data_IF_227405393399
#
_entry.id   IF_227405393399
#
_cell.length_a   1.000
_cell.length_b   1.000
_cell.length_c   1.000
_cell.angle_alpha   90.00
_cell.angle_beta   90.00
_cell.angle_gamma   90.00
#
_symmetry.space_group_name_H-M   'P 1'
#
loop_
_entity.id
_entity.type
_entity.pdbx_description
1 polymer ?
#
# COMPACT_ATOMS: atom_id res chain seq x y z
N UNK A 1 -43.11 39.53 15.75
CA UNK A 1 -41.82 39.44 14.99
C UNK A 1 -40.98 38.75 16.00
N UNK A 2 -41.35 38.98 17.25
CA UNK A 2 -40.27 37.93 18.42
C UNK A 2 -40.44 36.10 18.12
N UNK A 3 -41.73 36.07 18.01
CA UNK A 3 -42.12 34.78 18.28
C UNK A 3 -41.54 33.85 16.53
N UNK A 4 -41.74 34.61 15.67
CA UNK A 4 -41.13 33.96 14.44
C UNK A 4 -39.24 34.08 14.53
N UNK A 5 -38.95 35.19 15.11
CA UNK A 5 -37.75 35.02 15.15
C UNK A 5 -36.49 34.11 16.19
N UNK A 6 -37.35 33.51 17.44
CA UNK A 6 -37.09 32.87 17.63
C UNK A 6 -37.62 31.03 17.05
N UNK A 7 -38.56 30.75 16.41
CA UNK A 7 -38.57 29.76 15.46
C UNK A 7 -37.46 29.71 14.57
N UNK A 8 -37.14 30.65 14.07
CA UNK A 8 -35.96 30.84 12.59
C UNK A 8 -34.72 30.33 13.66
N UNK A 9 -34.00 30.83 14.94
CA UNK A 9 -33.24 30.33 15.58
C UNK A 9 -33.15 28.94 15.71
N UNK A 10 -34.56 28.42 16.33
CA UNK A 10 -34.29 26.78 16.52
C UNK A 10 -33.99 26.34 15.52
N UNK A 11 -34.87 26.40 14.20
CA UNK A 11 -34.72 25.66 13.43
C UNK A 11 -33.31 25.50 12.50
N UNK A 12 -32.78 26.75 12.57
CA UNK A 12 -31.05 27.60 12.32
C UNK A 12 -30.23 26.25 13.53
N UNK A 13 -30.31 26.38 14.51
CA UNK A 13 -29.46 25.49 15.40
C UNK A 13 -29.57 23.87 15.37
N UNK A 14 -31.22 24.18 14.83
CA UNK A 14 -31.15 21.96 14.36
C UNK A 14 -30.98 21.93 13.33
N UNK A 15 -30.43 22.76 12.15
CA UNK A 15 -29.69 22.50 10.60
C UNK A 15 -28.53 22.73 11.02
N UNK A 16 -28.17 23.66 11.78
CA UNK A 16 -26.49 23.85 12.34
C UNK A 16 -26.24 22.40 13.33
N UNK A 17 -26.44 21.82 14.03
CA UNK A 17 -26.53 20.41 14.57
C UNK A 17 -26.93 19.44 13.50
N UNK A 18 -27.60 19.57 12.70
CA UNK A 18 -27.40 18.53 11.89
C UNK A 18 -26.44 18.32 10.37
N UNK A 19 -26.21 19.83 10.30
CA UNK A 19 -24.94 19.84 9.73
C UNK A 19 -23.35 19.37 10.28
N UNK A 20 -23.62 19.52 11.68
CA UNK A 20 -22.61 19.20 12.45
C UNK A 20 -22.67 17.70 12.41
N UNK A 21 -23.61 16.87 12.35
CA UNK A 21 -23.89 15.43 12.91
C UNK A 21 -23.55 14.61 11.37
N UNK A 22 -24.43 15.09 10.04
CA UNK A 22 -24.04 14.39 8.85
C UNK A 22 -22.35 14.73 8.30
N UNK A 23 -22.19 16.05 8.98
CA UNK A 23 -20.89 16.44 8.65
C UNK A 23 -19.37 16.12 8.83
N UNK A 24 -19.83 15.61 9.89
CA UNK A 24 -18.61 14.85 10.81
C UNK A 24 -18.07 14.10 9.99
N UNK A 25 -16.75 13.82 8.94
CA UNK A 25 -16.19 12.80 8.57
C UNK A 25 -16.50 11.40 10.23
N UNK A 26 -17.08 10.58 9.28
CA UNK A 26 -16.66 9.43 9.91
C UNK A 26 -15.11 9.15 9.75
N UNK A 27 -14.39 9.09 11.13
CA UNK A 27 -13.07 8.54 11.30
C UNK A 27 -13.13 6.93 10.01
N UNK A 28 -12.06 7.33 9.29
CA UNK A 28 -11.21 6.36 8.20
C UNK A 28 -12.21 5.70 7.26
N UNK A 29 -13.35 5.99 6.68
CA UNK A 29 -14.05 5.51 5.94
C UNK A 29 -13.07 4.92 4.71
N UNK A 30 -13.70 3.51 4.11
CA UNK A 30 -12.94 2.96 3.18
C UNK A 30 -12.28 2.98 1.83
N UNK A 31 -11.29 3.23 1.99
CA UNK A 31 -10.34 3.92 0.82
C UNK A 31 -11.32 2.94 -0.94
N UNK A 32 -10.91 3.95 -1.86
CA UNK A 32 -11.19 3.46 -3.40
C UNK A 32 -10.08 3.66 -3.66
N UNK A 33 -9.58 2.96 -4.83
CA UNK A 33 -8.72 2.93 -5.98
C UNK A 33 -9.17 4.20 -6.91
N UNK A 34 -8.12 5.36 -7.20
CA UNK A 34 -8.79 6.56 -8.10
C UNK A 34 -8.76 6.10 -9.67
N UNK A 35 -8.49 4.54 -9.64
CA UNK A 35 -8.95 4.72 -11.16
C UNK A 35 -9.82 3.63 -11.12
N UNK A 36 -10.78 2.96 -9.75
CA UNK A 36 -11.78 2.09 -10.37
C UNK A 36 -13.08 2.59 -11.17
N UNK A 37 -12.99 3.66 -11.89
CA UNK A 37 -14.18 4.20 -12.44
C UNK A 37 -13.60 4.46 -14.00
N UNK A 38 -12.53 4.19 -13.70
CA UNK A 38 -11.62 5.28 -15.52
C UNK A 38 -12.27 4.24 -16.26
N UNK A 39 -12.67 5.02 -17.30
CA UNK A 39 -12.67 4.42 -18.79
C UNK A 39 -11.87 4.58 -19.14
N UNK A 40 -11.70 3.28 -20.03
CA UNK A 40 -10.36 3.44 -20.72
C UNK A 40 -11.87 3.50 -22.16
N UNK A 41 -10.53 4.56 -22.82
CA UNK A 41 -11.51 5.02 -24.20
C UNK A 41 -10.66 4.68 -24.94
N UNK A 42 -11.44 4.23 -25.95
CA UNK A 42 -11.13 3.39 -27.70
C UNK A 42 -10.66 5.12 -28.72
N UNK A 43 -9.55 5.21 -29.04
CA UNK A 43 -9.54 6.57 -30.00
C UNK A 43 -9.04 6.26 -31.38
N UNK A 44 -9.53 6.60 -32.61
CA UNK A 44 -9.27 6.32 -33.99
C UNK A 44 -8.01 6.75 -34.57
N UNK A 45 -7.38 7.89 -33.78
CA UNK A 45 -6.49 8.71 -33.84
C UNK A 45 -5.51 8.89 -32.79
N UNK A 46 -4.62 9.17 -32.36
CA UNK A 46 -4.16 9.95 -31.16
C UNK A 46 -2.66 10.49 -31.90
N UNK A 47 -2.95 11.88 -31.47
CA UNK A 47 -1.81 12.84 -31.17
C UNK A 47 -0.83 12.23 -30.29
N UNK A 48 0.01 11.90 -30.92
CA UNK A 48 1.53 11.55 -30.17
C UNK A 48 1.95 12.74 -29.46
N UNK A 49 2.07 13.12 -28.02
CA UNK A 49 2.60 13.82 -27.60
C UNK A 49 4.05 14.38 -28.42
N UNK A 50 4.74 15.57 -28.41
CA UNK A 50 5.78 15.76 -28.86
C UNK A 50 6.68 15.53 -28.01
N UNK A 51 6.86 15.60 -26.83
CA UNK A 51 7.73 15.57 -26.39
C UNK A 51 8.24 13.29 -26.57
N UNK A 52 9.68 13.30 -26.88
CA UNK A 52 10.60 12.24 -26.63
C UNK A 52 10.73 11.56 -25.20
N UNK A 53 10.74 10.06 -24.93
CA UNK A 53 11.29 9.54 -23.86
C UNK A 53 13.14 10.27 -23.43
N UNK A 54 12.60 10.58 -21.75
CA UNK A 54 14.04 10.69 -21.35
C UNK A 54 15.00 9.34 -21.71
N UNK A 55 16.36 9.45 -21.91
CA UNK A 55 17.75 8.46 -21.93
C UNK A 55 17.25 7.64 -21.23
N UNK A 56 17.36 6.35 -21.07
CA UNK A 56 17.24 4.60 -20.56
C UNK A 56 18.03 5.05 -19.21
N UNK A 57 18.23 4.97 -17.72
CA UNK A 57 19.17 4.92 -16.90
C UNK A 57 20.25 4.03 -16.91
N UNK A 58 21.68 4.05 -16.78
CA UNK A 58 22.68 3.36 -17.03
C UNK A 58 23.45 2.44 -15.85
N UNK A 59 22.70 2.99 -15.16
CA UNK A 59 23.09 2.29 -12.71
C UNK A 59 21.47 2.32 -12.59
N UNK A 60 21.68 1.59 -11.37
CA UNK A 60 20.30 0.99 -10.22
C UNK A 60 19.60 0.46 -11.10
N UNK A 61 18.70 -0.15 -9.99
CA UNK A 61 18.06 -1.52 -9.95
C UNK A 61 17.32 -1.27 -11.61
N UNK A 62 16.77 -0.17 -11.74
CA UNK A 62 16.38 0.07 -13.17
C UNK A 62 16.72 -0.46 -14.86
N UNK A 63 17.97 -0.76 -14.18
CA UNK A 63 18.91 -2.06 -15.53
C UNK A 63 18.55 -3.27 -15.83
N UNK A 64 17.49 -3.66 -14.51
CA UNK A 64 17.29 -5.05 -14.63
C UNK A 64 16.09 -5.44 -15.34
N UNK A 65 15.00 -4.28 -15.21
CA UNK A 65 13.85 -4.21 -16.68
C UNK A 65 14.71 -5.14 -17.70
N UNK A 66 13.90 -6.19 -18.33
CA UNK A 66 13.92 -6.61 -19.15
C UNK A 66 15.20 -7.88 -19.43
N UNK A 67 15.86 -7.92 -18.34
CA UNK A 67 17.12 -8.65 -17.99
C UNK A 67 16.26 -10.43 -17.63
N UNK A 68 17.32 -10.96 -18.35
CA UNK A 68 16.91 -12.77 -17.75
C UNK A 68 16.86 -12.44 -15.82
N UNK A 69 16.19 -13.37 -15.61
CA UNK A 69 16.19 -13.43 -13.81
C UNK A 69 16.62 -13.91 -13.49
N UNK A 70 17.80 -14.82 -14.00
CA UNK A 70 19.44 -15.13 -13.82
C UNK A 70 20.25 -13.99 -13.39
N UNK A 71 20.35 -12.53 -13.64
CA UNK A 71 20.97 -12.02 -13.40
C UNK A 71 20.37 -11.51 -11.97
N UNK A 72 19.36 -11.60 -11.61
CA UNK A 72 18.83 -10.86 -10.12
C UNK A 72 19.24 -11.96 -9.44
N UNK A 73 19.16 -13.31 -9.67
CA UNK A 73 19.74 -14.48 -8.32
C UNK A 73 21.66 -14.47 -8.34
N UNK A 74 22.08 -13.98 -9.21
CA UNK A 74 23.13 -13.26 -9.35
C UNK A 74 24.20 -12.52 -8.72
N UNK A 75 23.10 -11.32 -8.43
CA UNK A 75 23.28 -10.31 -8.23
C UNK A 75 23.02 -10.19 -6.50
N UNK A 76 21.93 -10.78 -6.07
CA UNK A 76 21.01 -10.65 -4.88
C UNK A 76 20.73 -12.30 -4.33
N UNK A 77 20.85 -12.99 -4.71
CA UNK A 77 20.38 -14.05 -4.24
C UNK A 77 19.33 -14.88 -4.82
N UNK A 78 18.71 -15.85 -4.21
CA UNK A 78 17.75 -16.48 -3.84
C UNK A 78 16.73 -15.29 -2.77
N UNK A 79 15.49 -15.01 -3.34
CA UNK A 79 14.24 -14.11 -2.94
C UNK A 79 13.90 -14.89 -1.76
N UNK A 80 13.34 -14.51 -1.03
CA UNK A 80 12.82 -14.97 0.61
C UNK A 80 11.53 -15.65 0.02
N UNK A 81 10.58 -15.23 -0.81
CA UNK A 81 9.70 -15.25 -1.22
C UNK A 81 8.98 -15.33 -2.92
N UNK A 82 8.64 -16.37 -3.34
CA UNK A 82 8.45 -16.34 -5.08
C UNK A 82 6.60 -16.30 -4.64
N UNK A 83 5.84 -15.47 -5.29
CA UNK A 83 4.76 -15.36 -4.89
C UNK A 83 3.75 -14.80 -6.46
N UNK A 84 2.88 -15.30 -6.61
CA UNK A 84 2.07 -15.23 -7.50
C UNK A 84 1.28 -13.70 -8.27
N UNK A 85 0.75 -13.42 -9.25
CA UNK A 85 0.37 -11.88 -9.02
C UNK A 85 -1.24 -12.10 -10.13
N UNK A 86 -1.46 -11.21 -10.16
CA UNK A 86 -3.12 -11.31 -11.03
C UNK A 86 -2.72 -10.54 -12.44
N UNK A 87 -1.38 -10.60 -12.80
CA UNK A 87 -0.75 -10.25 -14.06
C UNK A 87 0.05 -10.83 -14.82
N UNK A 88 -0.11 -12.15 -14.42
CA UNK A 88 0.64 -13.28 -15.37
C UNK A 88 2.25 -13.18 -14.83
N UNK A 89 2.70 -12.30 -13.84
CA UNK A 89 4.42 -12.43 -13.79
C UNK A 89 4.47 -12.91 -12.22
N UNK A 90 5.25 -13.36 -11.80
CA UNK A 90 5.76 -13.77 -10.36
C UNK A 90 6.56 -12.42 -9.85
N UNK A 91 5.40 -12.04 -8.36
CA UNK A 91 6.67 -11.34 -7.35
C UNK A 91 7.67 -12.16 -6.83
N UNK A 92 9.09 -11.88 -6.85
CA UNK A 92 10.43 -12.04 -6.03
C UNK A 92 10.53 -11.07 -4.81
N UNK A 93 10.44 -11.61 -3.77
CA UNK A 93 10.60 -10.77 -2.20
C UNK A 93 11.91 -10.76 -1.92
N UNK A 94 12.09 -9.17 -2.03
CA UNK A 94 13.63 -9.25 -1.08
C UNK A 94 13.07 -8.47 0.19
N UNK A 95 13.16 -9.23 1.17
CA UNK A 95 12.52 -8.23 2.75
C UNK A 95 13.52 -8.54 4.05
N UNK A 96 15.05 -9.01 3.54
CA UNK A 96 15.87 -8.74 4.61
C UNK A 96 16.29 -8.05 5.53
N UNK A 97 15.51 -6.46 5.29
CA UNK A 97 15.26 -5.43 6.20
C UNK A 97 14.48 -4.38 5.31
N UNK A 98 13.91 -3.40 6.02
CA UNK A 98 13.64 -2.42 5.96
C UNK A 98 13.91 -1.42 4.50
N UNK A 99 15.47 -1.27 5.26
CA UNK A 99 16.39 -0.32 4.20
C UNK A 99 16.93 -0.76 2.90
N UNK A 100 16.82 -2.47 2.53
CA UNK A 100 16.99 -3.08 1.84
C UNK A 100 15.90 -3.96 1.06
N UNK A 101 14.38 -3.40 1.54
CA UNK A 101 13.52 -3.83 0.56
C UNK A 101 13.53 -3.79 -1.00
N UNK A 102 13.20 -4.61 -1.41
CA UNK A 102 12.43 -4.41 -2.52
C UNK A 102 12.20 -6.03 -3.39
N UNK A 103 10.95 -5.74 -4.31
CA UNK A 103 10.58 -6.70 -5.19
C UNK A 103 10.74 -6.72 -6.83
N UNK A 104 10.69 -7.77 -7.30
CA UNK A 104 10.55 -8.18 -8.78
C UNK A 104 9.80 -8.88 -9.25
N UNK A 105 9.38 -8.05 -10.23
CA UNK A 105 8.43 -9.22 -11.16
C UNK A 105 8.91 -9.65 -12.28
N UNK A 106 8.84 -10.95 -12.46
CA UNK A 106 9.70 -12.04 -13.20
C UNK A 106 7.86 -12.68 -14.08
N UNK A 107 7.87 -12.09 -15.64
CA UNK A 107 6.98 -13.20 -15.93
C UNK A 107 8.47 -13.77 -17.37
N UNK A 108 8.22 -15.19 -17.32
CA UNK A 108 8.71 -16.06 -18.48
C UNK A 108 10.45 -16.10 -18.79
N UNK A 109 10.26 -15.70 -17.28
CA UNK A 109 12.09 -15.53 -16.59
C UNK A 109 12.55 -14.32 -17.21
N UNK A 110 11.93 -13.44 -17.37
CA UNK A 110 12.40 -12.00 -17.71
C UNK A 110 11.84 -10.70 -16.59
N UNK A 111 12.75 -10.15 -16.20
CA UNK A 111 12.42 -8.92 -15.31
C UNK A 111 11.31 -8.19 -16.02
N UNK A 112 10.18 -7.82 -15.25
CA UNK A 112 9.28 -6.97 -15.92
C UNK A 112 9.03 -5.57 -15.34
N UNK A 113 9.14 -5.55 -13.83
CA UNK A 113 9.23 -4.84 -12.72
C UNK A 113 10.07 -4.71 -11.64
N UNK A 114 10.49 -3.84 -10.82
CA UNK A 114 11.08 -3.98 -9.85
C UNK A 114 10.56 -2.68 -9.00
N UNK A 115 10.18 -2.81 -8.03
CA UNK A 115 9.63 -2.13 -6.68
C UNK A 115 10.32 -1.92 -5.73
N UNK A 116 10.98 -0.95 -5.38
CA UNK A 116 12.24 -0.25 -4.35
C UNK A 116 11.60 0.99 -3.54
N UNK A 117 11.69 0.05 -2.02
CA UNK A 117 10.94 1.09 -1.04
C UNK A 117 12.28 1.06 -0.01
N UNK A 118 12.93 0.32 -0.34
CA UNK A 118 14.72 0.37 0.69
C UNK A 118 15.59 1.49 0.51
N UNK A 119 15.98 2.19 1.04
CA UNK A 119 16.90 3.29 1.54
C UNK A 119 18.31 3.17 0.53
N UNK A 120 18.70 1.99 0.99
CA UNK A 120 19.96 1.28 0.81
C UNK A 120 20.35 1.11 -0.76
N UNK A 121 19.47 0.94 -1.62
CA UNK A 121 19.24 0.76 -2.85
C UNK A 121 19.50 1.27 -3.75
N UNK A 122 20.26 0.94 -4.60
CA UNK A 122 20.67 2.25 -5.70
C UNK A 122 19.28 2.40 -6.54
N UNK A 123 18.44 3.05 -6.72
CA UNK A 123 17.19 3.20 -7.38
C UNK A 123 17.55 4.58 -8.67
N UNK A 124 18.56 4.45 -9.29
CA UNK A 124 19.06 5.52 -10.12
C UNK A 124 18.36 5.45 -10.79
N UNK A 125 17.76 6.89 -11.30
CA UNK A 125 18.06 8.21 -11.20
C UNK A 125 17.73 8.96 -9.95
N UNK A 126 16.56 8.42 -9.31
CA UNK A 126 15.71 8.49 -8.26
C UNK A 126 16.48 7.94 -7.08
N UNK A 127 15.62 8.46 -5.90
CA UNK A 127 16.64 7.71 -4.26
C UNK A 127 15.12 8.11 -3.30
N UNK A 128 14.92 7.10 -2.90
CA UNK A 128 13.91 6.92 -1.66
C UNK A 128 14.47 8.11 -0.09
N UNK A 129 13.24 8.58 -0.25
CA UNK A 129 13.67 9.81 0.35
C UNK A 129 13.99 11.40 -0.05
N UNK A 130 13.92 10.96 -1.14
CA UNK A 130 14.18 12.69 -2.46
C UNK A 130 13.12 13.15 -2.54
N UNK A 131 13.03 14.72 -2.08
CA UNK A 131 12.26 15.54 -2.34
C UNK A 131 11.27 15.58 -3.64
N UNK A 132 10.04 15.81 -3.69
CA UNK A 132 9.61 15.96 -4.79
C UNK A 132 9.91 17.35 -5.73
N UNK A 133 10.34 18.00 -4.98
CA UNK A 133 10.44 19.60 -6.01
C UNK A 133 12.23 18.97 -6.41
N UNK A 134 12.91 18.29 -5.98
CA UNK A 134 14.26 17.91 -6.35
C UNK A 134 13.79 17.49 -7.80
N UNK A 135 12.92 16.27 -7.71
CA UNK A 135 12.44 15.71 -8.81
C UNK A 135 12.45 16.67 -10.01
N UNK A 136 11.20 17.45 -9.60
CA UNK A 136 10.80 18.43 -10.66
C UNK A 136 11.86 19.45 -11.47
N UNK A 137 13.12 19.34 -10.45
CA UNK A 137 14.33 20.54 -10.84
C UNK A 137 14.86 19.68 -11.86
N UNK A 138 15.04 18.42 -11.72
CA UNK A 138 15.88 17.45 -12.61
C UNK A 138 15.60 16.84 -13.21
N UNK A 139 13.90 16.47 -13.36
CA UNK A 139 13.37 15.16 -14.75
C UNK A 139 11.94 16.29 -15.12
N UNK A 140 12.38 16.30 -16.81
CA UNK A 140 11.29 16.50 -16.82
C UNK A 140 10.02 15.49 -16.91
N UNK A 141 8.95 15.98 -16.61
CA UNK A 141 7.31 15.66 -15.91
C UNK A 141 6.35 15.99 -16.52
N UNK A 142 5.22 14.79 -17.91
CA UNK A 142 4.77 15.04 -18.68
C UNK A 142 2.99 14.98 -17.83
N UNK A 143 2.27 15.60 -17.86
CA UNK A 143 0.96 15.42 -17.62
C UNK A 143 0.52 13.92 -18.44
N UNK A 144 0.84 13.63 -19.59
CA UNK A 144 0.12 12.64 -20.10
C UNK A 144 1.65 11.66 -20.96
N UNK A 145 1.90 10.22 -20.90
CA UNK A 145 2.19 9.92 -20.87
C UNK A 145 2.26 8.57 -22.25
N UNK A 146 2.72 8.51 -23.33
CA UNK A 146 2.58 7.48 -24.16
C UNK A 146 3.33 6.15 -23.81
N UNK A 147 2.90 5.45 -23.91
CA UNK A 147 3.24 3.61 -24.08
C UNK A 147 3.18 2.88 -24.86
N UNK A 148 3.86 2.16 -25.35
CA UNK A 148 3.53 1.36 -26.95
C UNK A 148 3.90 -0.40 -26.11
N UNK A 149 2.65 -0.64 -27.11
CA UNK A 149 2.74 -2.31 -27.10
C UNK A 149 2.51 -3.29 -28.41
N UNK A 150 3.42 -3.03 -28.79
CA UNK A 150 3.49 -3.86 -30.09
C UNK A 150 3.75 -2.43 -31.25
N UNK A 151 2.32 -2.76 -31.51
CA UNK A 151 1.73 -1.69 -32.95
C UNK A 151 0.75 -0.86 -32.22
N UNK A 152 0.37 -0.84 -31.17
CA UNK A 152 -0.62 -0.34 -30.06
C UNK A 152 -0.07 0.74 -29.14
N UNK A 153 -0.59 2.11 -29.12
CA UNK A 153 -0.57 3.05 -28.66
C UNK A 153 -1.41 3.65 -27.47
N UNK A 154 -1.29 3.48 -26.17
CA UNK A 154 -1.50 3.72 -25.10
C UNK A 154 -1.00 5.76 -24.36
N UNK A 155 -1.73 5.90 -24.18
CA UNK A 155 -1.81 7.51 -23.40
C UNK A 155 -2.52 7.60 -22.19
N UNK A 156 -1.07 7.40 -21.05
CA UNK A 156 -2.13 7.37 -19.93
C UNK A 156 -1.82 9.01 -19.16
N UNK A 157 -3.08 9.61 -18.46
CA UNK A 157 -2.81 10.92 -18.15
C UNK A 157 -2.97 10.96 -16.44
N UNK A 158 -2.41 12.10 -16.05
CA UNK A 158 -2.29 11.74 -14.88
C UNK A 158 -2.98 12.95 -13.80
N UNK A 159 -3.58 12.72 -12.83
CA UNK A 159 -4.75 13.70 -12.46
C UNK A 159 -3.63 14.66 -11.45
N UNK A 160 -4.69 15.56 -11.26
CA UNK A 160 -3.47 16.84 -10.05
C UNK A 160 -3.15 15.87 -8.55
N UNK A 161 -3.99 15.06 -8.25
CA UNK A 161 -3.79 13.77 -7.07
C UNK A 161 -2.09 12.84 -8.01
N UNK A 162 -2.79 12.63 -8.69
CA UNK A 162 -1.01 11.93 -8.90
C UNK A 162 -0.11 12.84 -9.31
N UNK A 163 -0.13 14.02 -10.03
CA UNK A 163 0.94 14.44 -9.35
C UNK A 163 1.17 15.09 -8.63
N UNK A 164 1.11 15.06 -7.42
CA UNK A 164 1.43 15.09 -6.18
C UNK A 164 1.71 13.62 -5.39
N UNK A 165 0.86 12.53 -5.59
CA UNK A 165 1.84 11.15 -4.70
C UNK A 165 1.95 9.96 -5.42
N UNK A 166 1.84 10.48 -7.07
CA UNK A 166 2.37 8.89 -7.84
C UNK A 166 2.81 9.70 -9.26
N UNK A 167 3.88 10.44 -9.36
CA UNK A 167 4.10 10.63 -10.90
C UNK A 167 4.73 9.87 -11.53
N UNK A 168 4.78 9.61 -12.76
CA UNK A 168 4.95 8.57 -13.59
C UNK A 168 5.73 9.48 -14.59
N UNK A 169 7.38 8.48 -14.63
CA UNK A 169 8.51 9.42 -15.51
C UNK A 169 8.52 8.27 -16.72
N UNK A 170 8.37 8.75 -18.00
CA UNK A 170 9.31 7.88 -19.26
C UNK A 170 10.33 8.17 -19.50
N UNK A 171 11.15 6.68 -19.74
CA UNK A 171 12.33 6.36 -20.16
C UNK A 171 12.53 5.38 -21.65
N UNK A 172 13.27 5.64 -22.20
CA UNK A 172 13.93 4.82 -23.25
C UNK A 172 13.58 3.30 -23.03
N UNK A 173 12.57 2.58 -23.58
CA UNK A 173 12.08 1.02 -22.95
C UNK A 173 11.49 1.22 -21.33
N UNK A 174 11.16 1.71 -20.75
CA UNK A 174 10.79 1.47 -19.41
C UNK A 174 10.04 2.76 -19.10
N UNK A 175 9.46 2.61 -17.82
CA UNK A 175 8.55 3.54 -17.00
C UNK A 175 9.26 3.68 -15.76
N UNK A 176 9.21 4.72 -14.82
CA UNK A 176 9.40 4.83 -13.42
C UNK A 176 7.79 5.56 -12.49
N UNK A 177 7.64 4.95 -11.93
CA UNK A 177 6.21 5.60 -11.19
C UNK A 177 6.53 5.63 -9.52
N UNK A 178 6.56 6.79 -9.12
CA UNK A 178 6.95 7.67 -7.89
C UNK A 178 6.14 7.72 -7.21
N UNK A 179 6.33 7.02 -6.05
CA UNK A 179 5.66 7.34 -4.87
C UNK A 179 5.44 8.12 -4.02
N UNK A 180 4.77 9.16 -3.51
CA UNK A 180 5.47 10.31 -3.24
C UNK A 180 4.43 10.47 -1.80
N UNK A 181 4.95 10.66 -0.65
CA UNK A 181 3.95 11.12 0.86
C UNK A 181 3.60 12.48 0.87
N UNK A 182 2.56 12.90 0.46
CA UNK A 182 1.84 13.75 0.20
C UNK A 182 2.11 14.71 1.45
N UNK A 183 2.28 14.88 2.77
CA UNK A 183 2.59 15.32 3.51
C UNK A 183 3.86 15.68 3.86
N UNK A 184 4.64 14.72 3.73
CA UNK A 184 6.28 14.81 3.80
C UNK A 184 6.94 15.19 2.00
N UNK A 185 6.39 15.02 1.48
CA UNK A 185 6.52 15.72 -0.04
C UNK A 185 7.91 14.44 -0.27
N UNK A 186 8.06 13.52 0.53
CA UNK A 186 9.39 12.84 -0.16
C UNK A 186 8.67 11.64 -1.07
N UNK A 187 9.75 10.66 -1.53
CA UNK A 187 9.46 9.51 -2.21
C UNK A 187 9.70 8.70 -1.12
N UNK A 188 8.43 7.91 -1.48
CA UNK A 188 8.46 6.34 -0.20
C UNK A 188 8.78 5.07 -1.08
N UNK A 189 8.68 5.29 -2.55
CA UNK A 189 8.57 4.06 -3.47
C UNK A 189 8.76 4.53 -4.73
N UNK A 190 9.64 3.47 -5.21
CA UNK A 190 9.87 3.99 -6.85
C UNK A 190 9.20 2.40 -7.56
N UNK A 191 8.44 2.08 -8.31
CA UNK A 191 8.61 1.27 -9.19
C UNK A 191 8.78 1.35 -10.62
N UNK A 192 10.15 0.56 -11.11
CA UNK A 192 10.55 0.79 -12.68
C UNK A 192 9.47 -0.88 -13.51
N UNK A 193 8.72 -0.06 -14.55
CA UNK A 193 7.65 -1.25 -15.12
C UNK A 193 8.60 -1.15 -16.69
N UNK A 194 8.17 -1.85 -17.24
CA UNK A 194 7.96 -1.79 -18.68
C UNK A 194 6.41 -1.66 -19.23
N UNK A 195 6.02 -0.93 -20.62
CA UNK A 195 5.28 -1.06 -21.46
C UNK A 195 4.42 -1.79 -21.11
N UNK A 196 4.33 -3.08 -21.35
CA UNK A 196 3.23 -4.19 -21.33
C UNK A 196 2.59 -4.46 -20.23
N UNK A 197 3.88 -4.15 -18.86
CA UNK A 197 3.06 -4.22 -17.04
C UNK A 197 2.18 -3.19 -17.20
N UNK A 198 2.65 -1.78 -17.34
CA UNK A 198 2.16 -0.55 -16.97
C UNK A 198 0.80 -0.39 -17.57
N UNK A 199 0.44 -0.96 -18.74
CA UNK A 199 -0.78 -0.79 -19.26
C UNK A 199 -1.51 -2.18 -19.27
N UNK A 200 -1.18 -3.20 -18.43
CA UNK A 200 -1.57 -4.43 -17.56
C UNK A 200 -2.27 -3.60 -16.57
N UNK A 201 -1.35 -2.82 -15.57
CA UNK A 201 -1.94 -2.38 -14.42
C UNK A 201 -3.35 -1.18 -14.05
N UNK A 202 -2.80 -0.54 -15.61
CA UNK A 202 -3.71 0.92 -15.61
C UNK A 202 -3.97 1.90 -14.61
N UNK A 203 -2.63 2.33 -14.08
CA UNK A 203 -2.77 2.92 -12.73
C UNK A 203 -2.73 4.00 -13.30
N UNK A 204 -3.94 4.74 -14.29
CA UNK A 204 -3.86 6.15 -14.26
C UNK A 204 -4.71 5.98 -15.53
N UNK A 205 -5.88 7.14 -15.46
CA UNK A 205 -6.49 7.35 -16.44
C UNK A 205 -5.57 7.12 -17.92
N UNK A 206 -6.49 6.32 -19.38
CA UNK A 206 -6.24 5.90 -20.37
C UNK A 206 -6.77 5.78 -21.31
N UNK A 207 -6.24 6.23 -22.19
CA UNK A 207 -6.85 6.52 -23.64
C UNK A 207 -5.81 5.55 -24.66
N UNK A 208 -7.03 4.54 -25.77
CA UNK A 208 -5.53 3.97 -26.56
C UNK A 208 -6.04 3.82 -28.01
N UNK A 209 -4.92 3.33 -28.70
CA UNK A 209 -5.44 2.77 -30.07
C UNK A 209 -4.97 1.65 -30.58
N UNK A 210 -5.03 0.87 -31.49
CA UNK A 210 -5.52 -0.86 -31.60
C UNK A 210 -5.89 -1.26 -30.44
N UNK A 211 -5.56 -2.36 -30.13
CA UNK A 211 -5.86 -3.66 -29.44
C UNK A 211 -5.84 -3.41 -28.19
N UNK A 212 -6.84 -3.32 -26.87
CA UNK A 212 -6.38 -3.54 -25.03
C UNK A 212 -5.67 -4.72 -25.07
N UNK A 213 -5.01 -4.38 -24.20
CA UNK A 213 -4.14 -5.46 -23.26
C UNK A 213 -4.86 -5.78 -22.12
N UNK A 214 -5.37 -6.39 -22.11
CA UNK A 214 -6.05 -6.84 -21.02
C UNK A 214 -5.37 -8.46 -20.03
N UNK A 215 -5.49 -8.25 -18.44
CA UNK A 215 -5.30 -9.72 -17.97
C UNK A 215 -5.84 -10.92 -18.72
N UNK A 216 -5.39 -11.97 -18.25
CA UNK A 216 -6.04 -13.12 -17.86
C UNK A 216 -6.22 -13.31 -16.59
N UNK A 217 -7.72 -13.41 -16.63
CA UNK A 217 -8.17 -14.39 -15.04
C UNK A 217 -7.87 -14.91 -14.67
N UNK A 218 -6.82 -15.30 -13.39
CA UNK A 218 -6.35 -16.40 -12.66
C UNK A 218 -7.84 -17.88 -11.75
N UNK A 219 -7.33 -18.42 -12.24
CA UNK A 219 -7.62 -19.53 -11.91
C UNK A 219 -8.21 -19.22 -10.31
N UNK A 220 -9.36 -19.96 -9.90
CA UNK A 220 -9.90 -20.11 -8.57
C UNK A 220 -8.49 -20.21 -7.35
N UNK A 221 -7.92 -21.50 -7.80
CA UNK A 221 -6.94 -21.70 -7.03
C UNK A 221 -5.90 -20.64 -7.11
N UNK A 222 -5.34 -20.33 -7.79
CA UNK A 222 -4.14 -19.21 -8.36
C UNK A 222 -4.86 -17.74 -7.94
N UNK A 223 -5.66 -17.65 -7.51
CA UNK A 223 -6.51 -16.74 -6.96
C UNK A 223 -5.85 -16.28 -5.31
N UNK A 224 -6.25 -17.74 -4.54
CA UNK A 224 -6.32 -17.62 -3.47
C UNK A 224 -4.80 -18.20 -3.03
N UNK A 225 -3.72 -18.13 -3.89
CA UNK A 225 -2.42 -17.88 -3.68
C UNK A 225 -2.18 -16.38 -3.68
N UNK A 226 -2.86 -15.50 -4.41
CA UNK A 226 -2.92 -14.16 -5.07
C UNK A 226 -3.07 -13.41 -3.66
N UNK A 227 -4.40 -13.58 -3.58
CA UNK A 227 -4.98 -13.25 -1.88
C UNK A 227 -3.64 -13.01 -0.72
N UNK A 228 -3.44 -14.60 -0.71
CA UNK A 228 -2.09 -14.70 0.43
C UNK A 228 -0.95 -13.95 0.22
N UNK A 229 -0.51 -13.82 -0.85
CA UNK A 229 0.73 -12.87 -1.29
C UNK A 229 0.13 -11.63 -1.70
N UNK A 230 -0.69 -10.95 -1.80
CA UNK A 230 -1.06 -9.56 -1.26
C UNK A 230 -1.56 -8.86 0.16
N UNK A 231 -2.09 -10.04 1.04
CA UNK A 231 -2.17 -9.83 2.44
C UNK A 231 -0.17 -9.92 3.00
N UNK A 232 0.56 -10.56 2.62
CA UNK A 232 1.83 -10.95 2.92
C UNK A 232 2.87 -9.60 2.76
N UNK A 233 2.31 -9.48 1.35
CA UNK A 233 3.17 -7.69 0.75
C UNK A 233 2.77 -6.74 2.05
N UNK A 234 1.42 -6.73 2.43
CA UNK A 234 0.72 -5.45 2.99
C UNK A 234 1.54 -5.10 4.11
N UNK A 235 1.84 -6.64 4.90
CA UNK A 235 2.28 -6.77 6.21
C UNK A 235 3.61 -6.33 6.20
N UNK A 236 4.77 -6.71 5.04
CA UNK A 236 6.36 -6.13 4.66
C UNK A 236 6.26 -4.81 4.81
N UNK A 237 5.12 -4.34 3.63
CA UNK A 237 5.23 -2.95 3.24
C UNK A 237 5.17 -1.68 4.19
N UNK A 238 3.84 -2.49 5.52
CA UNK A 238 3.57 -1.31 6.26
C UNK A 238 4.65 -1.03 7.49
N UNK A 239 5.81 -1.99 7.21
CA UNK A 239 6.66 -2.11 8.26
C UNK A 239 7.92 -1.43 7.67
N UNK A 240 8.14 -1.25 6.33
CA UNK A 240 8.56 -0.28 5.36
C UNK A 240 8.32 0.74 5.86
N UNK A 241 7.30 0.98 5.27
CA UNK A 241 6.82 2.35 6.10
C UNK A 241 7.29 2.84 6.98
N UNK A 242 6.44 1.92 8.12
CA UNK A 242 6.93 2.60 9.59
C UNK A 242 8.73 2.88 9.84
N UNK A 243 9.61 1.98 9.03
CA UNK A 243 11.01 2.66 9.20
C UNK A 243 11.10 3.84 8.60
N UNK A 244 10.54 3.85 7.30
CA UNK A 244 10.76 5.35 6.67
C UNK A 244 10.37 6.33 7.54
N UNK A 245 9.40 6.49 8.45
CA UNK A 245 9.02 7.39 9.32
C UNK A 245 9.56 7.48 11.03
N UNK A 246 10.70 6.21 11.13
CA UNK A 246 11.22 6.50 12.07
C UNK A 246 10.92 5.84 13.86
N UNK A 247 9.60 4.54 12.95
CA UNK A 247 8.58 3.59 14.21
C UNK A 247 9.37 2.45 13.97
N UNK A 248 9.03 1.96 14.87
CA UNK A 248 9.16 0.65 15.83
C UNK A 248 8.78 -0.17 14.63
N UNK A 249 9.07 -1.46 13.53
CA UNK A 249 8.10 -2.35 12.99
C UNK A 249 7.53 -3.29 14.04
N UNK A 250 5.89 -3.50 13.40
CA UNK A 250 5.23 -4.24 13.91
C UNK A 250 4.86 -5.60 13.88
N UNK A 251 5.02 -6.50 14.77
CA UNK A 251 4.48 -7.96 14.74
C UNK A 251 3.74 -8.46 13.66
N UNK A 252 4.12 -9.47 13.06
CA UNK A 252 2.75 -10.32 12.61
C UNK A 252 2.40 -11.37 13.18
N UNK A 253 0.71 -11.36 13.06
CA UNK A 253 -0.04 -12.42 13.68
C UNK A 253 -0.84 -12.89 13.02
N UNK A 254 -0.98 -14.62 12.76
CA UNK A 254 -1.49 -15.26 11.77
C UNK A 254 -3.25 -15.36 12.26
N UNK A 255 -3.67 -14.67 13.80
CA UNK A 255 -4.79 -15.11 13.90
C UNK A 255 -5.72 -13.65 13.16
N UNK A 256 -4.53 -12.54 13.26
CA UNK A 256 -5.22 -11.50 12.98
C UNK A 256 -5.07 -10.85 11.53
N UNK A 257 -4.58 -11.53 10.76
CA UNK A 257 -4.26 -12.13 9.32
C UNK A 257 -5.85 -12.87 9.17
N UNK A 258 -6.12 -13.59 9.38
CA UNK A 258 -7.59 -14.50 9.21
C UNK A 258 -8.79 -13.74 9.79
N UNK A 259 -8.58 -13.02 10.80
CA UNK A 259 -9.65 -12.22 11.11
C UNK A 259 -9.83 -11.06 9.58
N UNK A 260 -8.77 -10.56 9.30
CA UNK A 260 -8.39 -9.15 8.21
C UNK A 260 -9.01 -9.68 6.69
N UNK A 261 -8.74 -11.22 6.50
CA UNK A 261 -8.96 -12.05 5.14
C UNK A 261 -10.71 -12.26 5.50
N UNK A 262 -11.15 -12.62 6.53
CA UNK A 262 -12.60 -13.52 6.43
C UNK A 262 -13.80 -12.20 6.27
N UNK A 263 -12.84 -10.78 6.70
CA UNK A 263 -13.82 -9.25 6.76
C UNK A 263 -13.28 -8.90 4.84
N UNK A 264 -12.37 -8.90 4.57
CA UNK A 264 -11.98 -8.80 3.18
C UNK A 264 -13.03 -9.67 2.23
N UNK A 265 -12.99 -11.23 2.71
CA UNK A 265 -14.31 -11.64 2.03
C UNK A 265 -15.45 -11.78 2.02
N UNK A 266 -16.32 -10.88 3.32
CA UNK A 266 -17.27 -10.48 3.64
C UNK A 266 -17.60 -9.43 3.10
N UNK A 267 -16.67 -8.86 3.03
CA UNK A 267 -17.33 -6.80 1.99
C UNK A 267 -17.60 -7.42 1.00
N UNK A 268 -16.61 -8.91 -0.06
CA UNK A 268 -17.23 -8.64 -1.56
C UNK A 268 -18.23 -9.83 -1.44
N UNK A 269 -18.30 -10.58 -0.84
CA UNK A 269 -19.52 -11.64 -0.83
C UNK A 269 -20.89 -10.91 -0.78
N UNK A 270 -21.03 -10.27 0.55
CA UNK A 270 -22.09 -9.59 0.68
C UNK A 270 -22.13 -7.94 0.16
N UNK A 271 -21.28 -7.64 -0.95
CA UNK A 271 -21.68 -6.41 -1.17
C UNK A 271 -21.69 -5.21 -0.52
N UNK A 272 -20.90 -5.10 0.89
CA UNK A 272 -20.53 -3.80 1.70
C UNK A 272 -19.24 -3.49 1.31
N UNK A 273 -18.77 -2.14 2.07
CA UNK A 273 -17.76 -1.59 1.91
C UNK A 273 -17.92 -0.66 3.14
N UNK A 274 -17.48 -1.28 4.63
CA UNK A 274 -17.78 -0.75 5.71
C UNK A 274 -16.98 -1.00 7.19
N UNK A 275 -16.31 -0.97 7.61
CA UNK A 275 -16.07 -1.46 9.03
C UNK A 275 -16.94 -2.00 10.11
N UNK A 276 -17.95 -1.77 10.10
CA UNK A 276 -19.01 -2.60 10.25
C UNK A 276 -19.63 -3.97 9.42
N UNK A 277 -19.56 -4.93 9.63
CA UNK A 277 -20.32 -5.93 9.26
C UNK A 277 -21.59 -6.00 9.39
N UNK A 278 -22.40 -6.16 7.98
CA UNK A 278 -23.93 -6.58 8.82
C UNK A 278 -24.39 -8.20 9.36
N UNK A 279 -23.47 -8.99 9.52
CA UNK A 279 -23.14 -10.33 9.66
C UNK A 279 -22.60 -10.81 11.07
N UNK A 280 -21.00 -10.39 10.84
CA UNK A 280 -19.75 -10.34 12.18
C UNK A 280 -19.67 -8.99 12.72
N UNK A 281 -20.43 -7.66 12.65
CA UNK A 281 -20.39 -7.10 13.43
C UNK A 281 -19.14 -6.26 13.37
N UNK A 282 -18.99 -5.15 14.13
CA UNK A 282 -17.76 -4.09 14.12
C UNK A 282 -16.32 -5.16 14.40
N UNK A 283 -15.11 -4.28 14.17
CA UNK A 283 -13.81 -5.07 14.82
C UNK A 283 -13.25 -5.54 16.13
N UNK A 284 -14.18 -4.92 16.96
CA UNK A 284 -14.19 -5.77 18.15
C UNK A 284 -14.77 -6.74 18.06
N UNK A 285 -15.86 -6.62 17.40
CA UNK A 285 -17.21 -8.01 17.68
C UNK A 285 -16.23 -9.36 17.07
N UNK A 286 -15.33 -8.93 15.88
CA UNK A 286 -14.66 -9.84 14.91
C UNK A 286 -13.87 -10.75 15.60
N UNK A 287 -12.55 -9.69 16.29
CA UNK A 287 -11.54 -10.03 17.43
C UNK A 287 -12.21 -10.49 18.75
N UNK A 288 -13.36 -10.39 19.65
CA UNK A 288 -13.85 -11.27 20.87
C UNK A 288 -14.00 -12.38 20.08
N UNK A 289 -14.29 -12.49 18.98
CA UNK A 289 -15.07 -14.03 18.13
C UNK A 289 -13.89 -15.06 17.80
N UNK A 290 -12.66 -14.81 17.64
CA UNK A 290 -11.49 -14.82 18.19
C UNK A 290 -10.34 -15.46 18.83
N UNK A 291 -11.06 -14.72 19.95
CA UNK A 291 -10.30 -14.84 21.41
C UNK A 291 -9.08 -14.10 21.16
N UNK A 292 -9.11 -12.97 20.65
CA UNK A 292 -8.07 -12.17 20.17
C UNK A 292 -7.70 -10.91 21.28
N UNK A 293 -6.86 -11.01 22.58
CA UNK A 293 -7.15 -9.64 23.19
C UNK A 293 -5.95 -8.40 23.30
N UNK A 294 -6.84 -7.38 23.54
CA UNK A 294 -5.88 -6.61 23.26
C UNK A 294 -6.50 -5.07 24.04
N UNK A 295 -5.92 -3.86 24.30
CA UNK A 295 -6.06 -2.46 24.63
C UNK A 295 -6.48 -1.62 24.01
N UNK A 296 -6.24 -1.72 22.79
CA UNK A 296 -6.46 -0.42 21.87
C UNK A 296 -6.51 -1.40 20.03
N UNK A 297 -7.33 -1.35 19.32
CA UNK A 297 -7.51 -2.17 17.67
C UNK A 297 -8.02 -0.82 16.94
N UNK A 298 -7.18 -0.82 15.76
CA UNK A 298 -7.57 -0.23 14.14
C UNK A 298 -7.74 -1.21 13.34
N UNK A 299 -8.35 -0.51 11.98
CA UNK A 299 -8.47 -1.38 10.72
C UNK A 299 -8.38 -0.02 9.53
N UNK A 300 -7.28 -0.40 8.66
CA UNK A 300 -7.19 0.07 7.15
C UNK A 300 -8.24 -0.73 6.20
N UNK A 301 -8.85 -0.47 5.35
CA UNK A 301 -10.00 -0.60 4.44
C UNK A 301 -9.76 0.27 3.35
N UNK A 302 -9.60 -1.16 2.00
CA UNK A 302 -9.67 -0.57 0.82
C UNK A 302 -10.17 -1.27 -0.12
N UNK A 303 -10.50 -1.08 -1.25
CA UNK A 303 -10.85 -1.63 -2.48
C UNK A 303 -10.64 -0.98 -3.85
N UNK A 304 -10.48 -1.72 -4.95
CA UNK A 304 -10.13 -1.06 -5.98
C UNK A 304 -9.00 -0.68 -6.70
N UNK A 305 -7.98 -1.05 -5.57
CA UNK A 305 -6.45 -1.37 -5.99
C UNK A 305 -6.17 -2.45 -6.47
N UNK A 306 -4.98 -2.24 -7.52
CA UNK A 306 -4.76 -3.78 -8.36
C UNK A 306 -3.79 -4.20 -7.90
N UNK A 307 -2.84 -4.07 -6.77
CA UNK A 307 -1.82 -4.84 -5.74
C UNK A 307 -1.94 -3.80 -4.69
N UNK A 308 -1.24 -4.56 -3.82
CA UNK A 308 -0.87 -4.04 -2.45
C UNK A 308 0.42 -3.05 -2.16
N UNK A 309 0.96 -2.69 -3.07
CA UNK A 309 1.79 -1.62 -3.26
C UNK A 309 0.86 -0.03 -3.50
N UNK A 310 -0.11 -0.32 -3.89
CA UNK A 310 -0.84 0.76 -5.01
C UNK A 310 -2.03 0.97 -3.31
N UNK A 311 -2.31 0.00 -3.09
CA UNK A 311 -3.07 0.21 -1.35
C UNK A 311 -2.54 0.89 -0.49
N UNK A 312 -1.14 0.63 0.09
CA UNK A 312 -0.17 0.94 0.83
C UNK A 312 0.00 2.20 0.89
N UNK A 313 0.59 2.82 -0.67
CA UNK A 313 0.48 4.00 -0.96
C UNK A 313 -0.82 4.91 -0.96
N UNK A 314 -2.23 4.23 -1.57
CA UNK A 314 -2.98 4.80 -0.63
C UNK A 314 -3.20 5.42 0.39
N UNK A 315 -3.38 4.02 1.18
CA UNK A 315 -3.58 4.66 3.04
C UNK A 315 -2.71 5.48 3.40
N UNK A 316 -1.11 5.44 3.03
CA UNK A 316 -0.48 6.69 3.93
C UNK A 316 -0.85 8.37 3.23
N UNK A 317 -1.42 8.49 1.79
CA UNK A 317 -1.83 9.33 1.29
C UNK A 317 -3.03 9.65 1.78
N UNK A 318 -3.91 9.08 3.04
CA UNK A 318 -5.16 9.53 3.62
C UNK A 318 -4.97 9.66 4.62
N UNK A 319 -5.19 10.80 5.04
CA UNK A 319 -5.19 11.40 6.67
C UNK A 319 -5.39 10.35 7.97
N UNK A 320 -6.63 9.72 7.38
CA UNK A 320 -7.71 9.21 8.37
C UNK A 320 -6.54 7.50 8.40
N UNK A 321 -6.02 7.12 7.60
CA UNK A 321 -5.68 5.59 7.11
C UNK A 321 -4.31 5.56 7.84
N UNK A 322 -3.27 6.58 7.35
CA UNK A 322 -2.08 7.27 7.42
C UNK A 322 -2.03 7.38 9.18
N UNK A 323 -2.95 8.31 10.06
CA UNK A 323 -2.62 8.28 11.61
C UNK A 323 -2.75 6.70 12.04
N UNK A 324 -3.46 5.63 11.41
CA UNK A 324 -3.47 4.40 11.95
C UNK A 324 -1.72 3.56 11.75
N UNK A 325 -1.57 3.66 9.96
CA UNK A 325 -0.37 3.20 10.07
C UNK A 325 0.96 4.06 10.63
N UNK A 326 0.60 5.10 11.14
CA UNK A 326 1.87 5.68 11.78
C UNK A 326 1.38 5.91 13.55
N UNK A 327 0.62 5.27 13.80
CA UNK A 327 0.36 5.61 15.10
C UNK A 327 1.73 4.77 15.78
N UNK A 328 2.43 5.20 16.95
CA UNK A 328 3.03 4.26 17.68
C UNK A 328 3.03 3.39 18.92
N UNK A 329 1.66 3.68 19.17
CA UNK A 329 1.17 2.42 20.28
C UNK A 329 0.70 1.52 19.50
N UNK A 330 0.32 1.10 18.61
CA UNK A 330 0.51 -0.65 17.87
C UNK A 330 1.52 -1.21 17.85
N UNK A 331 1.76 -2.53 17.89
CA UNK A 331 2.73 -3.37 18.23
C UNK A 331 2.62 -4.53 17.43
N UNK A 332 1.31 -4.78 16.51
CA UNK A 332 0.74 -5.74 16.31
C UNK A 332 0.47 -6.04 14.92
N UNK A 333 0.39 -6.26 13.69
CA UNK A 333 -0.49 -5.85 12.71
C UNK A 333 -0.72 -7.53 11.77
N UNK A 334 -2.25 -7.38 11.05
CA UNK A 334 -2.51 -8.75 10.48
C UNK A 334 -3.51 -8.15 8.89
N UNK A 335 -2.81 -8.05 7.76
CA UNK A 335 -3.38 -8.45 6.74
C UNK A 335 -4.18 -8.78 6.13
N UNK A 336 -5.29 -9.12 5.46
CA UNK A 336 -6.08 -9.63 4.45
C UNK A 336 -6.36 -9.50 3.44
N UNK A 337 -6.78 -10.28 2.35
CA UNK A 337 -7.21 -9.79 1.10
C UNK A 337 -8.07 -10.74 0.44
N UNK A 338 -8.98 -10.20 -0.58
CA UNK A 338 -9.59 -11.24 -1.15
C UNK A 338 -10.30 -10.14 -2.57
N UNK A 339 -9.36 -10.92 -3.52
CA UNK A 339 -9.52 -9.96 -4.53
C UNK A 339 -9.07 -8.86 -4.58
N UNK A 340 -9.85 -7.82 -5.11
CA UNK A 340 -9.19 -6.26 -5.24
C UNK A 340 -10.08 -5.42 -3.60
N UNK A 341 -10.33 -6.58 -2.52
CA UNK A 341 -11.17 -6.44 -1.19
C UNK A 341 -9.77 -6.21 -0.25
N UNK A 342 -8.89 -4.98 0.33
CA UNK A 342 -8.14 -4.99 1.35
C UNK A 342 -8.25 -4.97 2.70
N UNK A 343 -7.65 -5.55 3.55
CA UNK A 343 -7.88 -5.36 5.15
C UNK A 343 -6.53 -5.38 5.54
N UNK A 344 -6.51 -4.51 6.43
CA UNK A 344 -4.88 -4.16 7.30
C UNK A 344 -5.71 -3.73 9.27
N UNK A 345 -5.59 -4.83 9.75
CA UNK A 345 -5.58 -4.36 10.95
C UNK A 345 -4.42 -4.27 12.00
N UNK A 346 -4.80 -3.26 13.07
CA UNK A 346 -3.21 -3.01 14.07
C UNK A 346 -3.81 -3.02 15.34
N UNK A 347 -3.44 -3.67 16.30
CA UNK A 347 -3.47 -3.82 17.91
C UNK A 347 -2.46 -3.13 18.68
N UNK A 348 -2.69 -2.82 19.36
CA UNK A 348 -1.85 -2.59 20.77
C UNK A 348 -1.94 -4.29 21.54
N UNK A 349 -1.17 -5.10 22.09
CA UNK A 349 -1.27 -6.36 23.18
C UNK A 349 -1.34 -5.54 24.35
N UNK A 350 -2.52 -5.90 24.63
CA UNK A 350 -2.50 -6.24 26.04
C UNK A 350 -1.73 -6.74 26.94
N UNK A 351 -0.84 -5.38 28.21
CA UNK A 351 -0.12 -5.99 28.69
C UNK A 351 -0.24 -6.83 29.89
N UNK A 352 -0.38 -7.83 29.85
CA UNK A 352 -0.12 -8.76 31.05
C UNK A 352 1.18 -8.12 32.01
N UNK A 353 1.22 -7.66 32.69
CA UNK A 353 1.70 -6.82 33.93
C UNK A 353 3.16 -7.74 33.65
N UNK A 354 4.06 -7.20 32.85
CA UNK A 354 5.78 -6.93 33.50
C UNK A 354 6.35 -6.51 34.32
N UNK A 355 5.11 -6.55 35.48
CA UNK A 355 5.41 -5.37 36.91
C UNK A 355 5.53 -6.46 38.25
N UNK A 356 6.04 -7.77 37.80
CA UNK A 356 5.79 -8.43 39.45
C UNK A 356 7.26 -9.68 39.39
N UNK A 357 8.40 -8.83 39.46
CA UNK A 357 9.49 -9.60 39.56
C UNK A 357 10.82 -8.67 40.15
N UNK A 358 10.57 -7.88 41.22
CA UNK A 358 11.45 -7.19 42.22
C UNK A 358 11.28 -7.84 42.84
N UNK A 359 11.43 -9.35 43.25
CA UNK A 359 11.29 -9.72 44.71
C UNK A 359 12.48 -9.15 45.42
N UNK A 360 12.73 -8.79 46.81
CA UNK A 360 13.30 -8.15 47.86
C UNK A 360 13.87 -9.05 48.48
N UNK A 361 15.62 -8.85 47.83
CA UNK A 361 16.76 -9.07 48.55
C UNK A 361 16.21 -9.13 50.07
N UNK A 362 15.80 -9.04 51.06
CA UNK A 362 16.08 -8.79 52.17
C UNK A 362 17.65 -9.84 52.59
N UNK A 363 18.24 -8.89 53.68
CA UNK A 363 19.95 -9.65 53.62
C UNK A 363 19.66 -10.90 54.97
N UNK A 364 20.74 -11.80 54.64
CA UNK A 364 20.66 -13.01 55.82
C UNK A 364 21.25 -12.70 56.82
N UNK A 365 21.07 -12.33 57.77
CA UNK A 365 22.05 -12.20 59.00
C UNK A 365 22.84 -13.40 59.67
N UNK A 366 24.19 -13.60 59.29
CA UNK A 366 24.71 -14.84 59.70
C UNK A 366 24.32 -14.70 61.27
N UNK A 367 23.99 -15.39 61.84
CA UNK A 367 23.95 -15.91 62.92
C UNK A 367 25.33 -17.20 63.35
N UNK A 368 26.91 -16.91 63.85
CA UNK A 368 27.88 -17.55 63.94
C UNK A 368 27.56 -17.83 65.71
N UNK A 369 26.93 -19.00 65.93
CA UNK A 369 26.98 -19.98 67.27
C UNK A 369 28.42 -20.24 67.38
N UNK A 370 29.58 -20.22 68.15
CA UNK A 370 30.48 -20.90 68.44
C UNK A 370 30.88 -20.91 69.66
N UNK A 371 30.38 -21.59 70.94
CA UNK A 371 31.58 -22.25 72.04
C UNK A 371 30.52 -23.27 72.84
N UNK A 372 31.00 -23.64 73.55
CA UNK A 372 32.53 -24.07 73.88
C UNK A 372 33.53 -25.43 73.43
#
# INVERSE_FOLDING_TARGET
MKALFRIFMACAAITLIGFMFFNTPRENEPLKGPNANSNVIPKTELKQPEMGATTRPKSGMSTLIGQEAKVVLEKYGEPVRKEPSSFGYDWWIYNSSASTFFMVGVDNHIVTQVYIAGDDLDASPFKVGQKRDEIYRMTIIDYEVTANVGENIFVFSMSEEDMQTRLLVKFEGLFAQLYIDRETGKLQGIRFTNSKTLVLHQPYEMTYQGELVIPTPPSSFLQQEINEANAAQLNDLINVTRVQHDLTPLNMDDSLEEVAKMHSEDMKVHNFLAHESPTNGDLKKRLETRGIEYSEANENLATDYFDAIEAMHGWLNSPEHRNVILNDKYTTVGSGVFLNYYTQILLESSSQGLDSEKDSEEPVENIDESSP
#
